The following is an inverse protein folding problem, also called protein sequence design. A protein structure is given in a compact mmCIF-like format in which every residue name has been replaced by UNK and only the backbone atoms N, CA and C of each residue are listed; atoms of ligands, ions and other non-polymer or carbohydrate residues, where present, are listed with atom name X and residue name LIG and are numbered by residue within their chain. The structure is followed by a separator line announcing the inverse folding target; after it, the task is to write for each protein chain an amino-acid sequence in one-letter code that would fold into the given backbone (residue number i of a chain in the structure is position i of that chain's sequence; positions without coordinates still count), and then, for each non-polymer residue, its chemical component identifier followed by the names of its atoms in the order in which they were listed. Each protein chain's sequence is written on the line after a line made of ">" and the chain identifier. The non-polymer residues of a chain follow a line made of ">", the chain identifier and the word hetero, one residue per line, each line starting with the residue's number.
data_IF_945169971301
#
_entry.id   IF_945169971301
#
_cell.length_a   1.000
_cell.length_b   1.000
_cell.length_c   1.000
_cell.angle_alpha   90.00
_cell.angle_beta   90.00
_cell.angle_gamma   90.00
#
_symmetry.space_group_name_H-M   'P 1'
#
loop_
_entity.id
_entity.type
_entity.pdbx_description
1 polymer ?
#
# COMPACT_ATOMS: atom_id res chain seq x y z
N UNK A 1 29.12 -6.54 -12.46
CA UNK A 1 28.91 -7.36 -11.35
C UNK A 1 27.81 -7.53 -10.99
N UNK A 2 26.92 -8.81 -10.84
CA UNK A 2 25.12 -9.08 -10.47
C UNK A 2 25.56 -9.07 -9.50
N UNK A 3 25.38 -7.89 -8.29
CA UNK A 3 24.84 -8.12 -6.87
C UNK A 3 23.78 -9.05 -6.29
N UNK A 4 23.69 -9.80 -5.71
CA UNK A 4 22.47 -10.86 -5.20
C UNK A 4 21.59 -10.46 -4.11
N UNK A 5 20.32 -10.14 -3.96
CA UNK A 5 19.65 -9.63 -3.06
C UNK A 5 20.01 -10.02 -1.40
N UNK A 6 20.21 -11.50 -1.22
CA UNK A 6 20.77 -12.47 -0.67
C UNK A 6 22.21 -12.65 0.17
N UNK A 7 23.32 -11.94 -0.86
CA UNK A 7 24.39 -12.02 -0.57
C UNK A 7 25.04 -10.77 0.33
N UNK A 8 26.15 -11.17 0.88
CA UNK A 8 26.55 -10.58 2.17
C UNK A 8 26.63 -8.86 1.27
N UNK A 9 26.74 -7.16 1.91
CA UNK A 9 26.48 -6.36 1.43
C UNK A 9 27.79 -5.95 0.82
N UNK A 10 28.41 -5.70 -0.73
CA UNK A 10 29.79 -5.03 -0.70
C UNK A 10 29.83 -4.09 0.17
N UNK A 11 29.31 -3.25 1.04
CA UNK A 11 29.45 -1.89 1.45
C UNK A 11 30.54 -2.30 2.94
N UNK A 12 30.34 -3.62 3.61
CA UNK A 12 31.25 -3.82 4.41
C UNK A 12 30.85 -4.26 5.24
N UNK A 13 29.28 -4.16 5.50
CA UNK A 13 28.26 -3.99 7.11
C UNK A 13 28.27 -5.13 8.04
N UNK A 14 28.63 -6.42 6.57
CA UNK A 14 28.18 -8.16 7.24
C UNK A 14 26.94 -8.30 7.04
N UNK A 15 26.04 -7.22 6.54
CA UNK A 15 24.42 -7.54 6.56
C UNK A 15 24.28 -8.27 5.08
N UNK A 16 22.87 -8.50 4.80
CA UNK A 16 22.63 -9.12 3.59
C UNK A 16 22.03 -7.31 2.53
N UNK A 17 22.50 -7.70 1.38
CA UNK A 17 22.45 -6.67 0.53
C UNK A 17 20.92 -6.07 0.72
N UNK A 18 19.81 -6.69 0.39
CA UNK A 18 18.66 -6.44 0.69
C UNK A 18 18.04 -5.72 1.89
N UNK A 19 19.33 -5.75 3.25
CA UNK A 19 18.60 -5.57 4.25
C UNK A 19 19.61 -4.16 4.90
N UNK A 20 20.54 -4.26 3.76
CA UNK A 20 21.77 -2.76 3.66
C UNK A 20 21.27 -1.77 2.66
N UNK A 21 22.29 -1.77 1.70
CA UNK A 21 22.47 -0.87 0.57
C UNK A 21 21.17 -0.69 -0.31
N UNK A 22 20.45 -2.25 -0.44
CA UNK A 22 19.40 -1.82 -1.49
C UNK A 22 18.19 -2.01 -0.46
N UNK A 23 17.98 -1.50 1.31
CA UNK A 23 17.05 -1.26 1.44
C UNK A 23 17.25 0.37 1.76
N UNK A 24 17.85 1.00 1.33
CA UNK A 24 18.68 2.53 1.44
C UNK A 24 17.35 3.07 0.13
N UNK A 25 16.87 2.26 -0.69
CA UNK A 25 16.00 2.86 -1.81
C UNK A 25 14.44 2.88 -1.52
N UNK A 26 14.35 2.04 -0.18
CA UNK A 26 13.21 2.42 1.04
C UNK A 26 13.13 3.69 1.52
N UNK A 27 12.80 4.57 1.38
CA UNK A 27 12.51 5.61 1.86
C UNK A 27 11.36 5.46 2.96
N UNK A 28 11.43 5.70 4.28
CA UNK A 28 10.44 5.34 5.37
C UNK A 28 8.68 5.42 4.70
N UNK A 29 8.16 4.08 4.95
CA UNK A 29 6.79 4.10 4.14
C UNK A 29 6.29 5.71 4.08
N UNK A 30 6.15 5.91 2.54
CA UNK A 30 5.76 7.38 2.50
C UNK A 30 4.88 7.70 2.96
N UNK A 31 4.86 8.40 4.52
CA UNK A 31 3.77 8.61 4.92
C UNK A 31 3.28 9.79 4.27
N UNK A 32 1.92 9.57 3.37
CA UNK A 32 1.07 10.31 2.64
C UNK A 32 0.84 11.48 3.24
N UNK A 33 1.47 12.91 2.62
CA UNK A 33 1.50 13.86 3.69
C UNK A 33 0.18 14.18 4.11
N UNK A 34 0.50 14.47 5.41
CA UNK A 34 -0.54 14.17 6.57
C UNK A 34 -1.32 15.69 6.28
N UNK A 35 -1.82 16.43 5.48
CA UNK A 35 -2.38 17.61 5.21
C UNK A 35 -3.68 16.95 4.69
N UNK A 36 -4.29 15.42 4.31
CA UNK A 36 -5.33 14.87 4.06
C UNK A 36 -5.69 14.47 5.14
N UNK A 37 -7.53 15.12 5.41
CA UNK A 37 -8.04 14.22 6.92
C UNK A 37 -8.20 13.06 6.33
N UNK A 38 -7.92 11.77 5.64
CA UNK A 38 -7.87 10.58 5.32
C UNK A 38 -6.30 9.89 4.94
N UNK A 39 -6.14 9.27 5.81
CA UNK A 39 -4.76 8.55 5.36
C UNK A 39 -5.59 6.81 4.89
N UNK A 40 -4.16 6.26 3.94
CA UNK A 40 -4.48 5.37 3.62
C UNK A 40 -3.78 4.22 3.72
N UNK A 41 -3.70 3.14 4.11
CA UNK A 41 -2.88 2.07 4.17
C UNK A 41 -3.35 0.58 3.25
N UNK A 42 -1.93 0.39 2.28
CA UNK A 42 -2.31 -0.55 1.87
C UNK A 42 -2.15 -2.19 2.24
N UNK A 43 -3.10 -2.49 1.74
CA UNK A 43 -2.88 -4.60 2.00
C UNK A 43 -3.74 -5.17 1.48
N UNK A 44 -3.71 -6.49 1.71
CA UNK A 44 -4.70 -7.47 0.83
C UNK A 44 -6.41 -7.12 1.76
N UNK A 45 -7.22 -8.27 0.82
CA UNK A 45 -8.67 -7.96 0.82
C UNK A 45 -9.01 -9.73 0.57
N UNK A 46 -9.24 -10.53 1.57
CA UNK A 46 -9.34 -11.75 1.48
C UNK A 46 -8.75 -12.70 1.97
N UNK A 47 -8.53 -14.25 1.30
CA UNK A 47 -7.53 -14.89 2.63
C UNK A 47 -7.39 -16.25 1.69
N UNK A 48 -6.66 -17.33 2.39
CA UNK A 48 -6.20 -18.72 1.84
C UNK A 48 -7.63 -19.25 1.59
N UNK A 49 -7.37 -19.97 0.00
CA UNK A 49 -8.58 -20.95 -0.77
C UNK A 49 -9.71 -19.76 -1.15
N UNK A 50 -9.58 -18.42 -1.06
CA UNK A 50 -10.33 -18.02 -2.09
C UNK A 50 -9.69 -16.88 -2.81
N UNK A 51 -7.88 -16.22 -2.42
CA UNK A 51 -7.38 -15.36 -3.08
C UNK A 51 -7.28 -14.30 -2.25
N UNK A 52 -6.26 -13.60 -2.83
CA UNK A 52 -6.17 -12.40 -2.36
C UNK A 52 -6.39 -11.20 -3.13
N UNK A 53 -7.29 -10.26 -3.11
CA UNK A 53 -7.53 -9.18 -3.70
C UNK A 53 -6.70 -7.71 -3.23
N UNK A 54 -6.43 -7.44 -4.03
CA UNK A 54 -5.54 -5.76 -3.58
C UNK A 54 -6.56 -4.78 -2.74
N UNK A 55 -5.78 -4.34 -1.80
CA UNK A 55 -6.88 -3.44 -0.99
C UNK A 55 -6.23 -2.25 -0.26
N UNK A 56 -7.04 -0.93 0.07
CA UNK A 56 -6.11 -0.35 0.76
C UNK A 56 -7.69 0.80 1.61
N UNK A 57 -7.10 0.29 3.39
CA UNK A 57 -7.62 0.77 4.44
C UNK A 57 -7.60 1.81 4.72
N UNK A 58 -9.01 2.48 4.48
CA UNK A 58 -8.86 4.09 4.85
C UNK A 58 -9.08 4.39 6.01
N UNK A 59 -7.99 5.50 6.97
CA UNK A 59 -8.30 6.20 8.12
C UNK A 59 -9.12 7.44 7.90
N UNK A 60 -9.64 7.67 8.73
CA UNK A 60 -10.04 9.46 8.61
C UNK A 60 -9.60 10.01 10.26
N UNK A 61 -8.86 10.79 9.80
CA UNK A 61 -8.25 11.74 10.89
C UNK A 61 -9.37 12.35 11.63
N UNK A 62 -9.03 12.12 13.24
CA UNK A 62 -10.33 12.93 13.80
C UNK A 62 -9.47 14.03 15.11
N UNK A 63 -10.48 14.46 15.99
CA UNK A 63 -9.22 15.92 16.68
C UNK A 63 -8.04 15.31 16.93
N UNK A 64 -6.63 15.99 16.76
CA UNK A 64 -6.10 15.49 17.34
C UNK A 64 -5.10 14.49 16.72
N UNK A 65 -4.32 13.99 16.87
CA UNK A 65 -3.58 12.42 16.78
C UNK A 65 -4.55 11.34 16.45
N UNK A 66 -6.04 10.98 16.79
CA UNK A 66 -6.38 10.19 16.65
C UNK A 66 -7.15 9.99 15.48
N UNK A 67 -6.94 8.67 14.96
CA UNK A 67 -7.55 7.79 13.49
C UNK A 67 -8.39 7.07 13.74
N UNK A 68 -9.61 6.81 13.29
CA UNK A 68 -10.38 5.90 13.34
C UNK A 68 -10.58 4.72 11.76
N UNK A 69 -10.91 3.92 11.88
CA UNK A 69 -11.39 3.36 10.35
C UNK A 69 -12.09 3.76 9.60
N UNK A 70 -12.30 4.16 8.53
CA UNK A 70 -13.29 5.11 7.92
C UNK A 70 -13.69 4.27 6.72
N UNK A 71 -13.40 3.37 6.10
CA UNK A 71 -13.53 2.22 4.73
C UNK A 71 -12.35 1.78 4.01
N UNK A 72 -12.77 0.17 3.98
CA UNK A 72 -11.84 -0.56 2.79
C UNK A 72 -12.02 -0.52 1.60
N UNK A 73 -11.21 0.18 0.58
CA UNK A 73 -11.82 0.03 -0.75
C UNK A 73 -10.96 -1.54 -1.25
N UNK A 74 -10.92 -2.51 -2.08
CA UNK A 74 -10.92 -3.84 -2.67
C UNK A 74 -10.92 -3.71 -4.40
N UNK A 75 -9.32 -4.16 -4.86
CA UNK A 75 -9.46 -4.44 -6.21
C UNK A 75 -10.08 -5.84 -6.88
N UNK A 76 -11.52 -5.88 -6.80
CA UNK A 76 -12.28 -7.21 -7.42
C UNK A 76 -11.85 -7.60 -8.57
N UNK A 77 -11.35 -7.01 -9.04
CA UNK A 77 -10.82 -7.25 -10.81
C UNK A 77 -9.75 -8.01 -10.83
N UNK A 78 -8.95 -8.14 -9.85
CA UNK A 78 -7.43 -8.86 -9.47
C UNK A 78 -7.67 -10.14 -8.48
N UNK A 79 -7.29 -10.80 -8.75
CA UNK A 79 -7.09 -12.16 -7.53
C UNK A 79 -5.76 -12.75 -7.45
N UNK A 80 -4.70 -12.62 -6.39
CA UNK A 80 -3.81 -12.99 -5.89
C UNK A 80 -3.93 -14.60 -5.39
N UNK A 81 -2.86 -15.76 -5.38
CA UNK A 81 -2.98 -16.63 -4.39
C UNK A 81 -2.19 -16.28 -3.67
N UNK A 82 -0.82 -15.17 -3.36
CA UNK A 82 -0.14 -14.69 -2.54
C UNK A 82 -0.48 -13.04 -1.92
N UNK A 83 -0.76 -13.19 -0.67
CA UNK A 83 -0.92 -11.95 0.16
C UNK A 83 0.36 -10.51 0.03
N UNK A 84 1.50 -11.05 -0.28
CA UNK A 84 2.43 -10.30 -0.53
C UNK A 84 2.19 -9.62 -2.01
N UNK A 85 1.80 -10.31 -2.71
CA UNK A 85 1.47 -9.73 -3.98
C UNK A 85 0.50 -9.27 -4.17
N UNK A 86 -1.03 -9.61 -3.81
CA UNK A 86 -2.06 -8.66 -3.62
C UNK A 86 -0.95 -7.25 -3.05
N UNK A 87 -1.07 -7.27 -1.73
CA UNK A 87 -0.59 -6.11 -0.80
C UNK A 87 0.71 -5.31 -1.83
N UNK A 88 1.61 -5.78 -2.62
CA UNK A 88 2.64 -4.70 -3.69
C UNK A 88 1.93 -4.38 -4.81
N UNK A 89 1.11 -4.69 -5.45
CA UNK A 89 0.01 -4.50 -6.47
C UNK A 89 -0.49 -3.20 -5.87
N UNK A 90 -1.21 -3.53 -4.17
CA UNK A 90 -1.93 -1.92 -3.96
C UNK A 90 -0.87 -1.08 -3.76
N UNK A 91 0.52 -1.36 -3.02
CA UNK A 91 1.08 0.08 -2.74
C UNK A 91 1.37 0.62 -4.14
N UNK A 92 1.36 -0.24 -5.11
CA UNK A 92 2.15 0.27 -6.63
C UNK A 92 0.76 1.21 -6.94
N UNK A 93 -0.33 1.07 -6.56
CA UNK A 93 -1.91 1.53 -7.08
C UNK A 93 -1.84 2.80 -6.51
N UNK A 94 -1.73 2.99 -5.57
CA UNK A 94 -2.10 4.34 -3.55
C UNK A 94 -0.85 4.87 -4.39
N UNK A 95 0.33 4.44 -4.62
CA UNK A 95 1.34 5.35 -5.11
C UNK A 95 1.44 6.46 -6.11
N UNK A 96 0.79 5.56 -7.54
CA UNK A 96 0.24 5.78 -8.36
C UNK A 96 -0.57 6.98 -8.10
N UNK A 97 -1.89 6.64 -7.72
CA UNK A 97 -3.06 7.96 -7.52
C UNK A 97 -2.40 9.02 -6.37
N UNK A 98 -1.83 8.89 -5.62
CA UNK A 98 -1.15 9.80 -4.65
C UNK A 98 0.11 10.62 -5.81
N UNK A 99 0.94 9.97 -6.38
CA UNK A 99 1.69 10.77 -7.56
C UNK A 99 0.83 11.83 -8.39
N UNK A 100 0.04 11.68 -8.70
CA UNK A 100 -1.38 12.44 -9.37
C UNK A 100 -1.42 13.40 -8.66
N UNK A 101 -1.80 13.66 -7.52
CA UNK A 101 -2.65 14.52 -6.29
C UNK A 101 -1.05 15.11 -5.91
N UNK A 102 0.17 14.67 -5.88
CA UNK A 102 1.00 15.24 -5.40
C UNK A 102 1.63 16.56 -7.16
N UNK A 103 1.43 16.09 -7.95
CA UNK A 103 1.36 16.55 -9.66
C UNK A 103 0.54 17.72 -9.37
N UNK A 104 -0.46 18.25 -8.39
CA UNK A 104 -1.14 19.12 -8.48
C UNK A 104 -2.88 18.85 -8.85
N UNK A 105 -3.07 17.24 -8.52
CA UNK A 105 -4.00 16.85 -9.41
C UNK A 105 -4.81 16.89 -8.05
N UNK A 106 -6.51 16.92 -7.98
CA UNK A 106 -7.18 16.78 -7.09
C UNK A 106 -7.85 15.53 -6.54
N UNK A 107 -8.30 15.59 -5.28
CA UNK A 107 -8.78 14.13 -4.20
C UNK A 107 -9.79 13.65 -5.56
N UNK A 108 -10.13 14.30 -6.07
CA UNK A 108 -11.33 13.41 -7.26
C UNK A 108 -10.27 12.58 -8.33
N UNK A 109 -9.56 12.99 -8.36
CA UNK A 109 -8.55 12.20 -9.62
C UNK A 109 -7.87 11.22 -9.11
N UNK A 110 -7.50 11.01 -7.85
CA UNK A 110 -7.01 9.80 -6.98
C UNK A 110 -7.96 9.13 -6.63
N UNK A 111 -9.06 9.78 -6.58
CA UNK A 111 -10.55 8.45 -6.02
C UNK A 111 -10.82 7.67 -7.64
N UNK A 112 -10.98 8.63 -8.96
CA UNK A 112 -10.88 7.72 -10.03
C UNK A 112 -9.89 7.02 -10.76
N UNK A 113 -8.50 7.93 -10.72
CA UNK A 113 -7.50 6.93 -10.34
C UNK A 113 -7.57 5.34 -9.66
N UNK A 114 -8.13 4.85 -8.73
CA UNK A 114 -8.41 3.43 -8.03
C UNK A 114 -9.91 2.92 -8.65
N UNK A 115 -10.68 3.97 -8.89
CA UNK A 115 -11.93 3.27 -9.12
C UNK A 115 -11.78 2.98 -10.74
N UNK A 116 -10.88 3.37 -11.58
CA UNK A 116 -10.92 2.87 -12.75
C UNK A 116 -9.82 1.57 -12.88
N UNK A 117 -9.18 1.62 -12.12
CA UNK A 117 -8.12 0.35 -11.44
C UNK A 117 -9.01 -0.57 -10.42
N UNK A 118 -10.44 -0.69 -10.74
CA UNK A 118 -10.89 -1.52 -9.96
C UNK A 118 -11.30 -1.67 -8.86
N UNK A 119 -10.71 -0.31 -8.22
CA UNK A 119 -11.11 -0.70 -6.56
C UNK A 119 -12.70 -0.22 -6.49
N UNK A 120 -13.13 -0.59 -5.34
CA UNK A 120 -14.44 -0.83 -5.02
C UNK A 120 -14.88 -0.23 -3.45
N UNK A 121 -15.74 0.23 -2.90
CA UNK A 121 -15.94 0.23 -1.65
C UNK A 121 -16.27 -1.28 -1.21
N UNK A 122 -15.28 -1.49 0.08
CA UNK A 122 -16.42 -2.75 1.00
C UNK A 122 -17.02 -2.32 1.66
N UNK A 123 -18.45 -2.53 2.17
CA UNK A 123 -19.25 -2.68 3.05
C UNK A 123 -19.07 -3.44 4.47
N UNK A 124 -19.23 -3.36 5.24
CA UNK A 124 -18.92 -4.29 6.65
C UNK A 124 -17.78 -5.22 6.61
N UNK A 125 -16.45 -4.40 6.09
CA UNK A 125 -15.21 -5.82 5.99
C UNK A 125 -15.16 -5.42 7.82
N UNK A 126 -14.17 -6.51 7.65
CA UNK A 126 -13.27 -6.67 9.09
C UNK A 126 -11.98 -6.92 8.76
N UNK A 127 -11.07 -6.45 10.00
CA UNK A 127 -9.68 -7.06 9.70
C UNK A 127 -9.34 -8.08 10.20
N UNK A 128 -8.22 -8.90 9.25
CA UNK A 128 -7.97 -10.32 10.09
C UNK A 128 -7.49 -10.11 11.41
N UNK A 129 -7.94 -10.84 12.32
CA UNK A 129 -7.71 -11.39 13.08
C UNK A 129 -6.34 -12.14 13.16
N UNK A 130 -5.33 -11.64 14.03
CA UNK A 130 -3.48 -12.21 14.94
C UNK A 130 -4.21 -13.42 15.36
#
# INVERSE_FOLDING_TARGET
>A
MKIYRNAPCPCGSGRKYKRCCAAEAVSPPIQTPSSSRYRFEAGSYGGAGRGYMPSALCYKQTTGDQCHEYFCLANTTLCYDDEIEATSKAESDLNEAFGIKASGGSEIDLAMTLKDKGYIKIDGFQRAID
#
